data_IF_596776207877
#
_entry.id   IF_596776207877
#
_cell.length_a   1.000
_cell.length_b   1.000
_cell.length_c   1.000
_cell.angle_alpha   90.00
_cell.angle_beta   90.00
_cell.angle_gamma   90.00
#
_symmetry.space_group_name_H-M   'P 1'
#
loop_
_entity.id
_entity.type
_entity.pdbx_description
1 polymer ?
#
# COMPACT_ATOMS: atom_id res chain seq x y z
N UNK A 1 -2.98 -14.38 -9.55
CA UNK A 1 -3.95 -12.75 -10.22
C UNK A 1 -5.11 -12.61 -9.30
N UNK A 2 -4.52 -11.65 -8.47
CA UNK A 2 -5.91 -11.65 -8.10
C UNK A 2 -5.80 -9.73 -8.43
N UNK A 3 -6.71 -9.04 -8.14
CA UNK A 3 -6.77 -7.56 -8.86
C UNK A 3 -8.21 -6.97 -8.25
N UNK A 4 -8.59 -5.76 -8.08
CA UNK A 4 -9.95 -5.34 -7.78
C UNK A 4 -9.77 -4.27 -9.31
N UNK A 5 -11.14 -4.35 -9.47
CA UNK A 5 -11.45 -3.87 -10.71
C UNK A 5 -12.85 -2.47 -9.63
N UNK A 6 -13.21 -1.72 -10.62
CA UNK A 6 -14.21 -0.82 -10.22
C UNK A 6 -15.60 -1.79 -10.92
N UNK A 7 -15.99 -2.19 -10.41
CA UNK A 7 -17.76 -3.12 -10.54
C UNK A 7 -18.47 -2.02 -11.16
N UNK A 8 -19.66 -1.82 -10.73
CA UNK A 8 -21.04 -1.14 -11.37
C UNK A 8 -20.22 0.45 -11.22
N UNK A 9 -20.14 1.35 -12.51
CA UNK A 9 -19.91 2.55 -13.16
C UNK A 9 -20.94 3.19 -12.35
N UNK A 10 -22.02 2.80 -11.78
CA UNK A 10 -23.04 3.67 -11.19
C UNK A 10 -23.34 3.51 -9.36
N UNK A 11 -22.58 2.64 -8.64
CA UNK A 11 -22.10 2.92 -7.46
C UNK A 11 -21.14 3.42 -7.12
N UNK A 12 -19.88 3.16 -8.18
CA UNK A 12 -18.82 3.43 -7.80
C UNK A 12 -17.84 2.14 -6.71
N UNK A 13 -18.39 0.91 -6.40
CA UNK A 13 -17.78 0.03 -5.62
C UNK A 13 -16.66 -1.00 -6.32
N UNK A 14 -15.89 -0.61 -5.53
CA UNK A 14 -14.80 -1.68 -5.90
C UNK A 14 -15.22 -3.25 -5.65
N UNK A 15 -14.77 -4.34 -6.65
CA UNK A 15 -14.99 -5.47 -6.16
C UNK A 15 -13.75 -6.25 -6.38
N UNK A 16 -13.19 -7.06 -5.72
CA UNK A 16 -11.77 -7.43 -5.57
C UNK A 16 -12.09 -9.08 -6.17
N UNK A 17 -11.31 -9.28 -7.10
CA UNK A 17 -11.47 -10.81 -7.86
C UNK A 17 -10.15 -11.42 -7.88
N UNK A 18 -10.44 -12.70 -7.76
CA UNK A 18 -9.42 -13.63 -7.97
C UNK A 18 -9.65 -14.67 -9.16
N UNK A 19 -8.70 -14.10 -9.98
CA UNK A 19 -8.52 -15.35 -11.30
C UNK A 19 -7.76 -16.80 -10.97
N UNK A 20 -8.47 -17.82 -11.18
CA UNK A 20 -7.92 -19.31 -11.16
C UNK A 20 -7.85 -20.07 -12.58
N UNK A 21 -6.80 -20.28 -13.07
CA UNK A 21 -6.73 -21.00 -14.42
C UNK A 21 -5.36 -21.73 -14.31
N UNK A 22 -4.97 -22.40 -15.06
CA UNK A 22 -3.82 -22.98 -15.98
C UNK A 22 -3.33 -21.89 -16.63
N UNK A 23 -1.82 -22.19 -17.00
CA UNK A 23 -0.87 -20.95 -17.68
C UNK A 23 -1.79 -21.45 -19.02
N UNK A 24 -1.89 -20.43 -20.00
CA UNK A 24 -2.01 -20.20 -21.50
C UNK A 24 -4.35 -20.64 -21.72
N UNK A 25 -4.70 -20.22 -20.82
CA UNK A 25 -6.20 -20.42 -20.49
C UNK A 25 -6.87 -19.03 -20.83
N UNK A 26 -6.20 -18.12 -21.08
CA UNK A 26 -6.59 -16.59 -21.34
C UNK A 26 -6.70 -15.94 -20.19
N UNK A 27 -6.33 -16.02 -19.10
CA UNK A 27 -5.93 -15.59 -17.31
C UNK A 27 -5.83 -14.07 -17.83
N UNK A 28 -4.59 -13.52 -18.44
CA UNK A 28 -3.95 -12.48 -18.78
C UNK A 28 -4.92 -11.67 -19.57
N UNK A 29 -5.13 -12.25 -20.71
CA UNK A 29 -6.24 -11.69 -21.49
C UNK A 29 -7.51 -11.00 -21.30
N UNK A 30 -8.22 -11.64 -20.73
CA UNK A 30 -9.47 -11.91 -19.50
C UNK A 30 -9.26 -10.10 -18.52
N UNK A 31 -7.97 -10.45 -17.77
CA UNK A 31 -7.75 -9.72 -16.47
C UNK A 31 -7.56 -8.32 -17.31
N UNK A 32 -7.07 -7.68 -18.55
CA UNK A 32 -6.58 -6.90 -19.35
C UNK A 32 -8.24 -6.54 -19.90
N UNK A 33 -8.78 -7.27 -20.25
CA UNK A 33 -10.51 -6.69 -20.54
C UNK A 33 -11.11 -6.47 -19.87
N UNK A 34 -10.78 -7.07 -18.55
CA UNK A 34 -11.87 -6.55 -17.27
C UNK A 34 -11.23 -4.95 -16.22
N UNK A 35 -9.72 -4.85 -16.65
CA UNK A 35 -9.30 -3.46 -16.42
C UNK A 35 -9.71 -2.77 -17.17
N UNK A 36 -9.47 -2.91 -18.51
CA UNK A 36 -9.48 -2.25 -19.65
C UNK A 36 -8.38 -1.51 -19.86
N UNK A 37 -7.00 -2.23 -19.79
CA UNK A 37 -5.76 -1.97 -19.78
C UNK A 37 -5.40 -3.15 -20.26
N UNK A 38 -3.67 -2.61 -20.89
CA UNK A 38 -2.86 -3.94 -21.36
C UNK A 38 -1.59 -4.10 -21.20
N UNK A 39 -2.46 -3.94 -19.20
CA UNK A 39 -0.32 -4.17 -18.39
C UNK A 39 -0.09 -5.55 -18.16
N UNK A 40 -1.06 -6.25 -18.93
CA UNK A 40 -0.88 -8.47 -18.47
C UNK A 40 -0.04 -7.96 -20.04
N UNK A 41 0.56 -8.06 -20.74
CA UNK A 41 0.59 -8.38 -22.31
C UNK A 41 2.61 -8.86 -21.92
N UNK A 42 2.33 -10.25 -21.81
CA UNK A 42 3.53 -10.96 -21.95
C UNK A 42 4.63 -10.56 -21.23
N UNK A 43 5.42 -11.05 -19.99
CA UNK A 43 6.78 -11.19 -19.99
C UNK A 43 7.91 -10.41 -20.34
N UNK A 44 7.94 -9.44 -20.14
CA UNK A 44 8.94 -8.37 -20.26
C UNK A 44 9.75 -8.87 -18.80
N UNK A 45 11.22 -9.01 -18.93
CA UNK A 45 12.36 -9.46 -17.80
C UNK A 45 12.30 -8.54 -16.65
N UNK A 46 11.57 -6.97 -16.89
CA UNK A 46 12.04 -6.25 -16.19
C UNK A 46 11.45 -5.01 -15.84
N UNK A 47 10.37 -6.07 -14.82
CA UNK A 47 9.86 -5.14 -13.38
C UNK A 47 8.79 -6.05 -13.43
N UNK A 48 9.62 -6.44 -11.53
CA UNK A 48 9.32 -7.17 -11.09
C UNK A 48 8.15 -7.79 -10.57
N UNK A 49 8.25 -9.71 -10.93
CA UNK A 49 7.34 -10.64 -11.03
C UNK A 49 5.99 -10.14 -10.69
N UNK A 50 5.03 -9.76 -11.53
CA UNK A 50 3.68 -9.93 -11.34
C UNK A 50 3.53 -10.84 -10.74
N UNK A 51 2.29 -11.22 -10.08
CA UNK A 51 1.46 -12.60 -9.08
C UNK A 51 0.62 -13.40 -10.38
N UNK A 52 1.56 -13.63 -11.33
CA UNK A 52 1.15 -13.68 -12.65
C UNK A 52 0.88 -15.06 -13.57
N UNK A 53 1.38 -15.94 -12.83
CA UNK A 53 0.99 -17.57 -13.37
C UNK A 53 1.06 -18.26 -12.04
N UNK A 54 -0.60 -19.11 -12.02
CA UNK A 54 -0.59 -20.47 -11.38
C UNK A 54 0.08 -22.01 -12.28
N UNK A 55 1.29 -21.41 -12.46
CA UNK A 55 1.93 -23.36 -13.32
C UNK A 55 1.97 -24.07 -12.15
N UNK A 56 0.38 -24.62 -11.93
CA UNK A 56 -0.06 -25.93 -10.96
C UNK A 56 0.88 -26.96 -11.38
N UNK A 57 1.99 -27.54 -11.92
CA UNK A 57 2.82 -28.40 -11.89
C UNK A 57 3.49 -28.50 -10.69
N UNK A 58 3.60 -27.36 -9.79
CA UNK A 58 3.56 -27.32 -8.30
C UNK A 58 2.97 -26.79 -7.56
N UNK A 59 2.48 -27.66 -6.46
CA UNK A 59 1.63 -26.98 -5.24
C UNK A 59 2.11 -26.34 -4.55
N UNK A 60 3.42 -26.01 -3.97
CA UNK A 60 3.69 -25.00 -2.81
C UNK A 60 3.84 -23.56 -4.16
N UNK A 61 4.64 -23.70 -5.00
CA UNK A 61 4.55 -22.64 -5.54
C UNK A 61 2.89 -22.24 -5.72
N UNK A 62 1.99 -22.82 -6.34
CA UNK A 62 0.13 -22.34 -6.41
C UNK A 62 -0.04 -21.97 -4.95
N UNK A 63 0.33 -22.49 -3.57
CA UNK A 63 -0.01 -21.96 -2.78
C UNK A 63 0.75 -20.82 -2.21
N UNK A 64 1.74 -20.16 -2.56
CA UNK A 64 2.89 -19.35 -2.66
C UNK A 64 2.24 -17.84 -3.30
N UNK A 65 1.58 -18.39 -4.56
CA UNK A 65 0.97 -17.07 -5.76
C UNK A 65 0.17 -16.78 -4.86
N UNK A 66 -1.25 -17.75 -4.37
CA UNK A 66 -2.42 -17.52 -3.82
C UNK A 66 -2.11 -16.29 -2.47
N UNK A 67 -0.81 -17.43 -1.58
CA UNK A 67 -0.81 -16.26 -0.38
C UNK A 67 -0.37 -14.87 -0.99
N UNK A 68 0.83 -14.65 -1.94
CA UNK A 68 0.95 -13.30 -2.54
C UNK A 68 -0.53 -12.70 -2.88
N UNK A 69 -1.38 -13.40 -3.59
CA UNK A 69 -2.39 -12.95 -4.18
C UNK A 69 -3.33 -12.41 -3.01
N UNK A 70 -3.56 -12.83 -1.72
CA UNK A 70 -4.73 -12.72 -0.92
C UNK A 70 -3.46 -11.02 -0.16
N UNK A 71 -2.59 -11.05 0.29
CA UNK A 71 -1.63 -9.75 0.08
C UNK A 71 -1.95 -8.51 -0.40
N UNK A 72 -2.28 -8.65 -1.29
CA UNK A 72 -2.86 -7.39 -2.14
C UNK A 72 -4.47 -7.26 -2.14
N UNK A 73 -5.31 -7.81 -1.09
CA UNK A 73 -6.55 -8.04 -0.94
C UNK A 73 -6.94 -8.24 0.19
N UNK A 74 -6.47 -7.89 1.34
CA UNK A 74 -6.16 -8.27 2.74
C UNK A 74 -7.60 -8.08 3.69
N UNK A 75 -8.79 -7.30 3.07
CA UNK A 75 -10.16 -7.28 3.00
C UNK A 75 -10.92 -8.78 2.63
N UNK A 76 -10.03 -9.22 2.01
CA UNK A 76 -10.59 -10.13 1.35
C UNK A 76 -11.25 -10.04 -0.49
N UNK A 77 -11.63 -11.44 -1.29
CA UNK A 77 -12.22 -11.79 -2.46
C UNK A 77 -13.89 -11.42 -2.07
N UNK A 78 -14.41 -10.73 -3.03
CA UNK A 78 -15.87 -10.66 -3.10
C UNK A 78 -16.20 -12.23 -4.18
N UNK A 79 -15.06 -12.41 -5.27
CA UNK A 79 -16.03 -13.14 -6.53
C UNK A 79 -14.56 -14.11 -6.87
N UNK A 80 -14.34 -15.24 -6.92
CA UNK A 80 -13.53 -15.48 -7.80
C UNK A 80 -14.07 -16.39 -8.86
N UNK A 81 -13.24 -16.33 -10.55
CA UNK A 81 -13.10 -16.23 -11.74
C UNK A 81 -12.44 -17.42 -11.97
N UNK A 82 -12.97 -18.57 -12.43
CA UNK A 82 -12.09 -20.12 -12.75
C UNK A 82 -12.20 -20.18 -14.29
N UNK A 83 -11.34 -19.39 -14.97
CA UNK A 83 -10.86 -19.20 -16.48
C UNK A 83 -10.54 -20.84 -17.39
N UNK A 84 -11.42 -21.42 -17.58
CA UNK A 84 -11.33 -22.32 -18.41
C UNK A 84 -11.49 -21.98 -20.02
N UNK A 85 -11.08 -22.92 -21.39
CA UNK A 85 -10.80 -22.73 -22.70
C UNK A 85 -12.39 -23.40 -22.87
N UNK A 86 -13.11 -22.83 -23.96
CA UNK A 86 -14.56 -23.57 -24.10
C UNK A 86 -14.04 -24.64 -25.05
N UNK A 87 -13.27 -25.15 -25.86
CA UNK A 87 -12.60 -26.44 -26.48
C UNK A 87 -12.93 -27.26 -26.03
N UNK A 88 -13.99 -27.15 -24.41
CA UNK A 88 -14.06 -28.53 -24.01
C UNK A 88 -12.82 -29.54 -22.89
N UNK A 89 -11.64 -29.34 -23.11
CA UNK A 89 -10.58 -29.94 -23.15
C UNK A 89 -10.43 -29.59 -21.71
N UNK A 90 -10.85 -30.13 -20.43
CA UNK A 90 -10.97 -30.25 -19.33
C UNK A 90 -9.02 -31.03 -18.80
N UNK A 91 -8.49 -30.30 -18.55
CA UNK A 91 -6.89 -31.38 -18.21
C UNK A 91 -6.78 -31.34 -16.81
N UNK A 92 -6.37 -32.28 -16.47
CA UNK A 92 -5.85 -32.78 -14.93
C UNK A 92 -5.24 -31.47 -14.31
N UNK A 93 -4.68 -30.70 -14.56
CA UNK A 93 -3.88 -29.49 -14.25
C UNK A 93 -4.60 -28.50 -14.36
N UNK A 94 -6.30 -28.12 -14.84
CA UNK A 94 -7.29 -27.32 -14.32
C UNK A 94 -7.61 -28.14 -13.24
N UNK A 95 -8.24 -29.15 -13.18
CA UNK A 95 -8.38 -30.19 -11.96
C UNK A 95 -7.70 -29.85 -10.79
N UNK A 96 -5.88 -29.47 -11.07
CA UNK A 96 -5.26 -29.38 -9.77
C UNK A 96 -5.69 -28.01 -9.16
N UNK A 97 -5.50 -27.06 -10.43
CA UNK A 97 -5.82 -26.03 -9.92
C UNK A 97 -6.47 -25.30 -8.89
N UNK A 98 -8.08 -25.76 -9.78
CA UNK A 98 -9.41 -25.64 -8.67
C UNK A 98 -9.25 -26.53 -7.29
N UNK A 99 -8.60 -28.00 -7.16
CA UNK A 99 -8.37 -28.28 -6.18
C UNK A 99 -7.63 -27.59 -5.06
N UNK A 100 -6.70 -27.06 -5.15
CA UNK A 100 -5.45 -26.57 -4.54
C UNK A 100 -5.94 -25.33 -3.75
N UNK A 101 -6.99 -24.36 -4.84
CA UNK A 101 -7.62 -23.64 -4.33
C UNK A 101 -9.16 -23.74 -3.51
N UNK A 102 -9.55 -24.81 -3.95
CA UNK A 102 -10.66 -25.67 -2.79
C UNK A 102 -9.84 -25.83 -1.31
N UNK A 103 -8.62 -26.31 -1.37
CA UNK A 103 -8.01 -26.66 -0.41
C UNK A 103 -7.77 -25.46 0.57
N UNK A 104 -7.15 -24.57 0.03
CA UNK A 104 -7.09 -23.05 0.80
C UNK A 104 -7.70 -22.32 1.04
N UNK A 105 -8.73 -22.20 0.18
CA UNK A 105 -10.34 -21.44 0.64
C UNK A 105 -11.65 -22.43 0.47
N UNK A 106 -11.43 -23.90 1.23
CA UNK A 106 -12.51 -24.31 1.83
C UNK A 106 -13.83 -24.56 0.89
N UNK A 107 -14.55 -25.34 0.81
CA UNK A 107 -15.83 -25.84 0.14
C UNK A 107 -16.55 -23.94 -0.34
N UNK A 108 -16.68 -23.22 0.59
CA UNK A 108 -17.54 -22.12 0.42
C UNK A 108 -17.04 -21.12 -0.70
N UNK A 109 -15.00 -21.22 -0.87
CA UNK A 109 -14.75 -20.82 -2.36
C UNK A 109 -16.12 -20.77 -3.91
N UNK A 110 -16.61 -22.18 -3.61
CA UNK A 110 -17.66 -22.06 -4.89
C UNK A 110 -18.82 -21.71 -4.67
N UNK A 111 -19.31 -20.79 -3.61
CA UNK A 111 -20.49 -20.33 -3.75
C UNK A 111 -19.89 -18.83 -3.99
N UNK A 112 -18.72 -18.21 -4.29
CA UNK A 112 -18.56 -16.87 -4.37
C UNK A 112 -17.62 -17.48 -5.80
N UNK A 113 -17.57 -18.52 -6.70
CA UNK A 113 -17.55 -18.67 -7.96
C UNK A 113 -18.33 -18.19 -8.94
N UNK A 114 -17.54 -18.35 -10.34
CA UNK A 114 -17.99 -18.15 -11.49
C UNK A 114 -17.18 -18.72 -12.32
N UNK A 115 -17.82 -19.57 -13.15
CA UNK A 115 -17.27 -20.59 -14.61
C UNK A 115 -16.95 -19.83 -15.44
N UNK A 116 -15.65 -19.10 -15.92
CA UNK A 116 -15.86 -18.50 -17.68
C UNK A 116 -15.13 -19.32 -18.38
N UNK A 117 -15.32 -19.15 -19.03
CA UNK A 117 -15.44 -19.88 -20.83
C UNK A 117 -14.70 -18.68 -21.67
N UNK A 118 -13.50 -19.34 -22.22
CA UNK A 118 -12.68 -18.26 -22.85
C UNK A 118 -12.48 -18.65 -24.13
N UNK A 119 -12.60 -18.37 -25.17
CA UNK A 119 -12.29 -18.47 -26.58
C UNK A 119 -13.51 -18.67 -27.09
N UNK A 120 -14.81 -17.34 -26.92
CA UNK A 120 -15.94 -17.67 -27.42
C UNK A 120 -16.23 -17.19 -28.79
N UNK A 121 -15.24 -16.92 -29.34
CA UNK A 121 -15.07 -17.04 -30.42
C UNK A 121 -15.52 -18.56 -31.28
N UNK A 122 -15.39 -19.65 -31.13
CA UNK A 122 -15.47 -20.56 -31.26
C UNK A 122 -17.14 -20.98 -31.30
N UNK A 123 -17.72 -20.16 -30.63
CA UNK A 123 -19.25 -20.32 -30.69
C UNK A 123 -20.00 -19.27 -31.23
N UNK A 124 -19.46 -18.47 -31.97
CA UNK A 124 -20.13 -17.07 -32.52
C UNK A 124 -20.54 -16.12 -31.56
N UNK A 125 -19.59 -16.37 -30.51
CA UNK A 125 -20.14 -15.47 -29.11
C UNK A 125 -21.35 -15.43 -28.82
N UNK A 126 -21.89 -16.39 -28.97
CA UNK A 126 -23.39 -16.81 -28.58
C UNK A 126 -23.52 -17.50 -27.00
N UNK A 127 -23.53 -17.24 -25.89
CA UNK A 127 -23.62 -17.93 -24.47
C UNK A 127 -24.70 -18.59 -24.75
N UNK A 128 -26.06 -18.88 -25.47
CA UNK A 128 -27.09 -18.92 -25.87
C UNK A 128 -26.59 -21.15 -26.70
N UNK A 129 -26.14 -20.63 -27.50
CA UNK A 129 -25.30 -22.26 -28.47
C UNK A 129 -24.50 -22.86 -27.61
N UNK A 130 -23.62 -21.72 -26.87
CA UNK A 130 -22.60 -22.57 -25.75
C UNK A 130 -23.49 -23.38 -24.71
N UNK A 131 -24.23 -22.90 -24.33
CA UNK A 131 -25.07 -23.45 -23.00
C UNK A 131 -25.53 -25.02 -23.29
N UNK A 132 -25.85 -24.58 -24.85
CA UNK A 132 -26.49 -26.65 -25.42
C UNK A 132 -25.38 -27.33 -25.49
N UNK A 133 -23.83 -27.20 -26.24
CA UNK A 133 -22.80 -27.64 -26.21
C UNK A 133 -22.59 -28.02 -25.10
N UNK A 134 -22.58 -26.97 -23.70
CA UNK A 134 -21.79 -27.37 -22.81
C UNK A 134 -22.91 -28.50 -21.61
N UNK A 135 -23.71 -28.94 -21.73
CA UNK A 135 -25.15 -29.59 -21.46
C UNK A 135 -24.57 -31.29 -22.10
N UNK A 136 -23.64 -31.67 -23.39
CA UNK A 136 -23.28 -32.52 -23.60
C UNK A 136 -21.60 -32.62 -22.98
N UNK A 137 -21.08 -31.69 -23.27
CA UNK A 137 -19.52 -31.59 -22.64
C UNK A 137 -19.59 -32.14 -21.12
N UNK A 138 -20.50 -31.76 -20.16
CA UNK A 138 -20.61 -31.88 -18.92
C UNK A 138 -20.83 -33.94 -18.89
N UNK A 139 -21.65 -34.06 -19.37
CA UNK A 139 -22.06 -35.29 -19.73
C UNK A 139 -20.47 -36.73 -19.83
N UNK A 140 -19.80 -36.08 -20.64
CA UNK A 140 -18.37 -36.68 -20.87
C UNK A 140 -17.40 -36.40 -19.58
N UNK A 141 -17.26 -35.43 -18.74
CA UNK A 141 -16.54 -34.77 -17.96
C UNK A 141 -17.09 -34.48 -16.48
N UNK A 142 -17.29 -35.67 -15.73
CA UNK A 142 -18.43 -35.99 -14.36
C UNK A 142 -17.28 -34.60 -13.64
N UNK A 143 -16.16 -34.69 -13.73
CA UNK A 143 -15.66 -33.25 -12.66
C UNK A 143 -15.65 -31.60 -13.31
N UNK A 144 -16.42 -31.75 -14.58
CA UNK A 144 -16.51 -30.10 -15.24
C UNK A 144 -18.08 -30.09 -14.51
N UNK A 145 -18.92 -31.12 -14.49
CA UNK A 145 -20.30 -31.11 -14.15
C UNK A 145 -20.02 -31.04 -12.63
N UNK A 146 -19.65 -31.80 -11.82
CA UNK A 146 -19.69 -31.42 -10.41
C UNK A 146 -19.19 -30.08 -10.23
N UNK A 147 -18.05 -29.31 -10.79
CA UNK A 147 -17.81 -28.13 -10.58
C UNK A 147 -18.40 -27.05 -11.27
N UNK A 148 -19.43 -26.86 -12.37
CA UNK A 148 -20.04 -26.31 -12.51
C UNK A 148 -21.82 -26.54 -11.54
N UNK A 149 -21.82 -27.57 -11.13
CA UNK A 149 -22.76 -27.40 -9.78
C UNK A 149 -22.90 -27.07 -8.34
N UNK A 150 -21.24 -26.93 -8.37
CA UNK A 150 -20.91 -26.35 -7.02
C UNK A 150 -21.02 -25.03 -6.77
N UNK A 151 -20.66 -24.54 -8.16
CA UNK A 151 -20.79 -23.06 -8.86
C UNK A 151 -22.31 -22.79 -8.33
N UNK A 152 -23.25 -23.29 -8.83
CA UNK A 152 -24.77 -22.92 -8.92
C UNK A 152 -24.75 -23.10 -9.88
N UNK A 153 -24.12 -23.15 -11.01
CA UNK A 153 -24.65 -23.37 -12.51
C UNK A 153 -24.64 -21.82 -13.31
N UNK A 154 -23.27 -21.42 -12.50
CA UNK A 154 -22.75 -20.18 -12.92
C UNK A 154 -21.52 -19.81 -13.72
N UNK A 155 -22.08 -19.61 -14.95
CA UNK A 155 -20.85 -19.53 -16.11
C UNK A 155 -20.95 -18.15 -16.96
N UNK A 156 -19.87 -18.12 -17.60
CA UNK A 156 -19.94 -16.73 -18.52
C UNK A 156 -19.02 -17.47 -19.49
N UNK A 157 -19.80 -17.18 -20.96
CA UNK A 157 -18.69 -17.01 -22.35
C UNK A 157 -17.96 -15.66 -22.43
N UNK A 158 -16.67 -15.71 -22.50
CA UNK A 158 -16.01 -14.45 -23.25
C UNK A 158 -14.87 -14.61 -24.33
N UNK A 159 -15.30 -13.95 -25.46
CA UNK A 159 -13.92 -13.67 -26.39
C UNK A 159 -13.09 -12.87 -26.23
N UNK A 160 -11.77 -13.64 -25.52
CA UNK A 160 -10.43 -12.85 -25.29
C UNK A 160 -9.32 -12.74 -26.43
N UNK A 161 -9.99 -12.70 -27.20
CA UNK A 161 -8.89 -13.34 -28.59
C UNK A 161 -8.38 -11.64 -29.06
N UNK A 162 -7.41 -11.61 -29.56
CA UNK A 162 -7.15 -10.43 -30.74
C UNK A 162 -7.97 -9.59 -31.06
N UNK A 163 -8.60 -10.31 -32.38
CA UNK A 163 -9.57 -9.74 -32.88
C UNK A 163 -10.77 -9.83 -32.82
N UNK A 164 -11.29 -9.96 -31.46
CA UNK A 164 -12.44 -9.70 -30.97
C UNK A 164 -13.33 -8.57 -31.29
N UNK A 165 -14.52 -8.10 -31.80
CA UNK A 165 -15.09 -6.72 -32.14
C UNK A 165 -15.08 -6.17 -30.63
N UNK A 166 -14.67 -4.97 -30.63
CA UNK A 166 -14.64 -4.27 -29.02
C UNK A 166 -15.90 -4.27 -28.43
N UNK A 167 -17.13 -4.04 -28.95
CA UNK A 167 -18.03 -3.60 -28.64
C UNK A 167 -18.71 -5.04 -28.03
N UNK A 168 -18.42 -6.10 -28.96
CA UNK A 168 -19.16 -7.83 -28.17
C UNK A 168 -18.19 -7.68 -27.10
N UNK A 169 -17.06 -7.78 -27.00
CA UNK A 169 -15.87 -8.02 -25.77
C UNK A 169 -16.47 -7.23 -24.22
N UNK A 170 -17.11 -6.02 -24.73
CA UNK A 170 -17.38 -4.84 -23.78
C UNK A 170 -18.87 -5.33 -23.23
N UNK A 171 -19.71 -5.76 -23.98
CA UNK A 171 -20.70 -6.56 -23.52
C UNK A 171 -20.96 -7.62 -22.86
N UNK A 172 -19.53 -8.26 -23.34
CA UNK A 172 -19.82 -9.69 -22.58
C UNK A 172 -19.23 -9.41 -21.11
N UNK A 173 -18.23 -8.73 -20.82
CA UNK A 173 -17.23 -8.09 -19.55
C UNK A 173 -18.81 -7.43 -19.28
N UNK A 174 -19.01 -6.54 -19.52
CA UNK A 174 -20.65 -6.49 -18.33
C UNK A 174 -21.39 -6.81 -18.66
N UNK A 175 -21.59 -7.97 -19.38
CA UNK A 175 -22.49 -9.08 -18.41
C UNK A 175 -21.70 -9.91 -17.50
N UNK A 176 -20.72 -9.92 -17.26
CA UNK A 176 -19.85 -10.79 -16.77
C UNK A 176 -19.86 -10.01 -15.30
N UNK A 177 -19.58 -8.90 -14.80
CA UNK A 177 -19.81 -7.98 -13.81
C UNK A 177 -21.20 -7.76 -13.66
N UNK A 178 -22.04 -7.81 -14.09
CA UNK A 178 -23.46 -8.32 -13.65
C UNK A 178 -23.98 -9.10 -12.91
N UNK A 179 -23.42 -10.44 -13.56
CA UNK A 179 -23.18 -11.33 -13.12
C UNK A 179 -22.60 -11.92 -11.55
N UNK A 180 -21.30 -10.84 -11.79
CA UNK A 180 -20.22 -10.93 -10.28
C UNK A 180 -21.22 -9.98 -9.57
N UNK A 181 -21.63 -9.03 -9.98
CA UNK A 181 -22.80 -7.82 -8.68
C UNK A 181 -23.61 -8.80 -7.99
N UNK A 182 -24.57 -9.40 -9.24
CA UNK A 182 -25.40 -10.35 -8.75
C UNK A 182 -25.07 -11.49 -7.35
N UNK A 183 -23.96 -12.17 -7.68
CA UNK A 183 -23.51 -12.81 -7.01
C UNK A 183 -23.13 -12.79 -5.28
N UNK A 184 -22.32 -11.35 -5.65
CA UNK A 184 -22.53 -10.98 -4.29
C UNK A 184 -23.18 -10.24 -3.40
N UNK A 185 -24.32 -9.77 -3.79
CA UNK A 185 -25.87 -9.32 -3.54
C UNK A 185 -26.11 -10.50 -2.94
N UNK A 186 -26.56 -11.70 -3.50
CA UNK A 186 -27.08 -12.77 -3.00
C UNK A 186 -26.16 -13.71 -1.89
N UNK A 187 -24.52 -12.78 -2.01
CA UNK A 187 -24.33 -13.45 -0.47
C UNK A 187 -23.87 -12.56 0.77
N UNK A 188 -25.13 -11.65 0.09
CA UNK A 188 -25.37 -10.71 1.59
C UNK A 188 -24.22 -9.54 2.03
N UNK A 189 -23.43 -9.48 0.29
CA UNK A 189 -22.08 -8.14 0.52
C UNK A 189 -20.89 -8.47 1.24
N UNK A 190 -21.09 -9.86 1.40
CA UNK A 190 -20.01 -10.42 2.71
C UNK A 190 -19.10 -10.65 1.66
N UNK A 191 -17.53 -10.67 1.82
CA UNK A 191 -16.94 -10.86 1.30
C UNK A 191 -16.14 -12.26 1.70
N UNK A 192 -15.53 -13.78 0.63
CA UNK A 192 -15.06 -14.46 1.20
C UNK A 192 -14.23 -13.98 1.95
N UNK A 193 -13.69 -15.05 3.24
CA UNK A 193 -12.59 -14.65 4.13
C UNK A 193 -12.83 -16.24 4.46
N UNK A 194 -11.28 -16.41 4.60
CA UNK A 194 -10.80 -17.64 5.15
C UNK A 194 -9.90 -17.67 6.62
N UNK A 195 -9.64 -18.91 6.97
CA UNK A 195 -8.80 -18.51 8.26
C UNK A 195 -7.25 -18.41 7.69
N UNK A 196 -6.96 -18.70 6.63
CA UNK A 196 -5.60 -18.24 6.14
C UNK A 196 -5.62 -16.32 5.52
N UNK A 197 -6.78 -16.55 5.14
CA UNK A 197 -7.05 -14.66 4.69
C UNK A 197 -6.79 -13.84 6.28
N UNK A 198 -7.40 -14.43 7.02
CA UNK A 198 -7.55 -13.50 8.43
C UNK A 198 -6.15 -13.75 9.20
N UNK A 199 -5.41 -14.96 8.58
CA UNK A 199 -3.71 -14.92 9.12
C UNK A 199 -3.06 -13.80 8.42
N UNK A 200 -3.49 -13.74 7.41
CA UNK A 200 -2.60 -12.78 6.42
C UNK A 200 -3.00 -11.22 7.02
N UNK A 201 -4.40 -10.95 7.18
CA UNK A 201 -4.78 -9.58 7.60
C UNK A 201 -4.31 -9.42 8.63
N UNK A 202 -3.87 -10.51 10.10
CA UNK A 202 -3.41 -9.87 11.01
C UNK A 202 -2.34 -9.52 10.98
N UNK A 203 -1.25 -10.38 10.33
CA UNK A 203 0.05 -10.21 9.82
C UNK A 203 0.68 -8.47 9.05
N UNK A 204 -0.36 -7.90 7.81
CA UNK A 204 -0.35 -7.33 7.39
C UNK A 204 -0.64 -6.05 8.69
N UNK A 205 -2.01 -6.10 9.37
CA UNK A 205 -2.20 -5.12 10.25
C UNK A 205 -1.00 -5.33 11.69
N UNK A 206 -0.39 -5.96 11.85
CA UNK A 206 0.67 -5.55 12.82
C UNK A 206 2.09 -5.39 12.20
N UNK A 207 2.12 -5.56 10.90
CA UNK A 207 3.17 -5.21 9.87
C UNK A 207 3.18 -3.13 9.54
N UNK A 208 1.87 -2.87 9.60
CA UNK A 208 1.63 -1.34 9.32
C UNK A 208 1.98 -1.18 10.67
N UNK A 209 1.30 -1.79 12.29
CA UNK A 209 1.66 -0.91 13.55
C UNK A 209 3.07 -1.06 13.74
N UNK A 210 3.99 -1.72 13.50
CA UNK A 210 5.68 -2.08 13.63
C UNK A 210 5.81 -0.83 12.79
N UNK A 211 5.55 -0.43 11.62
CA UNK A 211 6.05 0.71 10.62
C UNK A 211 5.18 1.95 11.28
N UNK A 212 3.99 1.91 11.97
CA UNK A 212 3.64 3.10 12.60
C UNK A 212 4.32 3.51 13.95
N UNK A 213 5.03 2.62 14.66
CA UNK A 213 5.55 2.83 15.78
C UNK A 213 7.13 3.44 15.66
N UNK A 214 7.50 2.75 14.55
CA UNK A 214 8.92 3.47 14.41
C UNK A 214 8.84 4.79 13.33
N UNK A 215 8.06 4.70 12.88
CA UNK A 215 7.96 6.44 12.47
C UNK A 215 7.53 7.14 13.59
N UNK A 216 6.80 6.96 14.24
CA UNK A 216 6.64 7.74 15.55
C UNK A 216 7.75 7.91 16.08
N UNK A 217 8.35 6.67 16.83
CA UNK A 217 9.72 6.65 17.64
C UNK A 217 10.75 7.51 16.98
N UNK A 218 11.17 7.50 15.28
CA UNK A 218 11.92 8.62 14.34
C UNK A 218 11.53 9.77 14.68
N UNK A 219 10.70 10.14 14.08
CA UNK A 219 9.74 11.71 14.75
C UNK A 219 10.18 11.69 15.70
N UNK A 220 10.09 11.13 17.02
CA UNK A 220 10.25 11.40 18.36
C UNK A 220 11.86 12.03 18.91
N UNK A 221 12.64 11.07 17.81
CA UNK A 221 14.03 11.38 18.10
C UNK A 221 14.54 12.63 17.52
N UNK A 222 13.62 12.80 16.18
CA UNK A 222 13.97 14.31 15.44
C UNK A 222 13.76 15.33 16.42
N UNK A 223 12.27 15.14 16.94
CA UNK A 223 12.07 15.93 17.86
C UNK A 223 13.06 16.13 19.07
N UNK A 224 13.44 15.58 19.60
CA UNK A 224 14.39 15.57 20.80
C UNK A 224 15.39 16.21 20.40
N UNK A 225 16.46 15.62 19.71
CA UNK A 225 17.23 16.10 18.81
C UNK A 225 17.27 17.66 18.60
N UNK A 226 16.13 18.25 17.90
CA UNK A 226 15.85 19.84 17.66
C UNK A 226 15.65 19.75 19.33
N UNK A 227 14.89 20.35 20.00
CA UNK A 227 15.23 20.73 21.31
C UNK A 227 16.54 20.85 21.80
N UNK A 228 16.96 19.67 21.97
CA UNK A 228 18.52 19.97 22.21
C UNK A 228 19.67 21.17 21.73
N UNK A 229 19.18 20.63 20.30
CA UNK A 229 20.08 21.71 19.40
C UNK A 229 19.29 23.34 19.84
N UNK A 230 18.55 23.39 20.29
CA UNK A 230 17.64 24.64 20.17
C UNK A 230 18.07 25.33 21.98
N UNK A 231 17.71 24.18 22.71
CA UNK A 231 18.35 24.45 24.25
C UNK A 231 20.02 24.67 24.11
N UNK A 232 20.76 24.09 23.50
CA UNK A 232 22.19 24.39 23.57
C UNK A 232 22.43 25.89 22.88
N UNK A 233 21.72 25.81 22.00
CA UNK A 233 21.63 27.63 21.36
C UNK A 233 21.34 28.60 22.50
N UNK A 234 20.22 28.65 23.03
CA UNK A 234 19.72 29.32 23.83
C UNK A 234 20.71 29.24 25.13
N UNK A 235 21.37 28.54 25.60
CA UNK A 235 22.37 28.53 26.61
C UNK A 235 23.96 28.95 26.27
N UNK A 236 24.11 29.15 24.86
CA UNK A 236 25.57 29.54 24.45
C UNK A 236 25.01 31.27 24.14
N UNK A 237 23.67 31.77 23.94
CA UNK A 237 23.28 32.70 23.49
C UNK A 237 22.99 33.97 25.27
N UNK A 238 22.91 33.24 26.13
CA UNK A 238 22.60 33.31 27.34
C UNK A 238 23.84 33.75 27.95
N UNK A 239 24.99 32.88 28.26
CA UNK A 239 26.44 32.88 28.56
C UNK A 239 26.98 33.71 27.77
N UNK A 240 27.09 34.03 26.26
CA UNK A 240 27.74 35.55 25.50
C UNK A 240 26.94 36.48 26.36
N UNK A 241 25.90 36.44 26.20
CA UNK A 241 25.02 38.24 27.23
C UNK A 241 25.52 37.99 28.61
N UNK A 242 25.80 37.10 29.52
CA UNK A 242 25.86 37.17 30.77
C UNK A 242 27.24 37.43 30.64
N UNK A 243 28.49 36.77 29.92
CA UNK A 243 30.07 37.43 30.12
C UNK A 243 30.54 38.76 29.58
N UNK A 244 29.49 39.14 28.55
CA UNK A 244 29.14 40.79 27.45
C UNK A 244 28.87 41.74 29.28
N UNK A 245 27.67 41.02 30.21
CA UNK A 245 27.26 42.06 31.21
C UNK A 245 28.69 41.79 32.14
N UNK A 246 28.62 41.33 32.75
CA UNK A 246 30.04 41.04 33.39
C UNK A 246 31.23 41.81 33.18
N UNK A 247 31.60 42.01 31.81
CA UNK A 247 32.53 42.57 31.21
C UNK A 247 32.17 44.34 31.60
N UNK A 248 31.58 44.66 31.25
CA UNK A 248 30.81 45.74 31.19
C UNK A 248 30.65 46.72 32.36
N UNK A 249 30.50 45.58 33.61
CA UNK A 249 30.68 45.84 34.82
C UNK A 249 32.00 45.77 35.42
N UNK A 250 32.69 44.92 34.91
CA UNK A 250 34.24 45.21 35.77
C UNK A 250 34.64 46.78 34.73
N UNK A 251 34.80 46.78 33.73
CA UNK A 251 35.05 48.15 33.25
C UNK A 251 34.74 49.23 33.86
N UNK A 252 32.85 49.31 34.11
CA UNK A 252 32.55 50.12 35.14
C UNK A 252 33.45 50.50 36.49
N UNK A 253 33.71 49.04 36.81
CA UNK A 253 34.24 49.46 38.67
C UNK A 253 35.68 49.86 38.26
N UNK A 254 36.26 49.60 37.10
CA UNK A 254 38.08 49.51 37.27
C UNK A 254 37.20 51.71 36.50
N UNK A 255 37.06 52.08 35.96
CA UNK A 255 36.69 53.22 35.70
C UNK A 255 36.14 54.32 36.84
N UNK A 256 35.30 53.64 37.57
CA UNK A 256 35.34 54.55 38.98
C UNK A 256 36.12 54.46 40.14
N UNK A 257 37.24 53.25 40.30
CA UNK A 257 38.44 53.55 40.80
C UNK A 257 39.23 54.21 40.50
N UNK A 258 39.89 54.53 39.09
CA UNK A 258 40.85 55.10 38.42
C UNK A 258 40.32 57.05 38.66
N UNK A 259 38.95 56.70 38.36
CA UNK A 259 38.57 58.28 38.76
C UNK A 259 38.66 58.39 40.42
N UNK A 260 38.88 57.96 41.21
CA UNK A 260 38.61 58.45 42.50
C UNK A 260 39.77 58.25 42.95
N UNK A 261 41.10 57.79 42.45
CA UNK A 261 42.62 57.83 42.53
C UNK A 261 43.27 59.01 41.55
N UNK A 262 42.44 59.73 40.74
CA UNK A 262 42.59 61.15 39.91
C UNK A 262 41.93 61.61 40.85
N UNK A 263 41.05 61.94 41.59
CA UNK A 263 40.57 62.81 42.43
C UNK A 263 41.03 62.65 43.75
N UNK A 264 41.70 61.75 44.47
CA UNK A 264 42.62 61.55 45.10
C UNK A 264 44.16 62.85 45.00
N UNK A 265 44.53 62.13 43.50
CA UNK A 265 45.85 62.74 42.92
C UNK A 265 45.54 64.33 43.08
N UNK A 266 44.91 64.93 42.33
CA UNK A 266 44.41 66.21 42.44
C UNK A 266 43.89 66.85 43.11
N UNK A 267 43.04 66.24 44.46
CA UNK A 267 43.05 66.86 45.71
C UNK A 267 43.95 67.13 46.95
N UNK A 268 45.29 65.66 46.33
CA UNK A 268 46.57 66.26 47.39
C UNK A 268 47.22 67.27 46.44
N UNK A 269 47.43 67.56 45.33
CA UNK A 269 47.87 68.80 44.69
C UNK A 269 47.81 69.60 44.72
N UNK A 270 46.04 70.13 45.16
CA UNK A 270 45.87 71.23 45.45
C UNK A 270 45.86 71.85 46.75
N UNK A 271 45.98 70.75 47.55
CA UNK A 271 45.97 70.93 49.23
C UNK A 271 47.69 71.32 49.46
N UNK A 272 48.80 70.75 48.27
CA UNK A 272 49.97 71.33 48.98
C UNK A 272 50.34 72.84 47.85
N UNK A 273 49.85 73.05 47.09
CA UNK A 273 49.66 74.49 46.07
C UNK A 273 48.60 75.22 47.44
N UNK A 274 48.14 75.15 48.29
CA UNK A 274 47.24 76.21 48.96
C UNK A 274 48.33 76.38 50.65
N UNK A 275 48.78 74.80 50.66
CA UNK A 275 50.26 75.21 51.31
C UNK A 275 51.37 76.24 51.44
N UNK A 276 51.61 75.80 49.90
CA UNK A 276 53.07 76.80 49.43
C UNK A 276 52.23 77.92 49.09
N UNK A 277 50.99 78.35 48.56
CA UNK A 277 50.86 79.87 48.90
C UNK A 277 50.58 80.76 50.01
N UNK A 278 50.37 79.62 51.23
CA UNK A 278 50.27 80.35 52.69
C UNK A 278 51.56 80.67 53.04
N UNK A 279 52.73 79.44 52.89
CA UNK A 279 54.34 79.67 52.89
C UNK A 279 54.80 80.99 52.57
N UNK A 280 54.59 81.29 51.12
CA UNK A 280 54.35 82.67 50.28
C UNK A 280 54.17 83.44 51.15
N UNK A 281 53.05 83.80 51.32
CA UNK A 281 52.78 84.65 52.09
C UNK A 281 52.88 85.08 53.58
N UNK A 282 53.42 84.37 53.61
CA UNK A 282 54.45 84.25 56.22
C UNK A 282 55.31 84.99 55.02
N UNK A 283 56.46 85.24 54.56
CA UNK A 283 57.30 85.44 53.82
C UNK A 283 57.64 86.98 53.40
N UNK A 284 56.53 88.09 53.46
CA UNK A 284 56.31 89.11 52.97
C UNK A 284 56.24 90.38 54.28
N UNK A 285 56.61 89.48 55.71
CA UNK A 285 56.03 90.14 56.66
C UNK A 285 57.18 90.60 57.01
#
# INVERSE_FOLDING_TARGET
>A
MAFSVNGNKRTGKRVAMLLVSKTGSGKSSLANALLDTKEFQRSRPHCGRHPGTMDVADEEKAKTEIRRAISFCPEGFDIFLVVLKCDARFTAEERRAIEVVAEMFGDEFYKHAIVVFSHGDEFDNDETEFRNELQEIRKKIPYLDQLLTRCGNRFALVDNGRRCDRAVQDRQIEALLSKADSLVSSNGGRKYTSLELEAERRRAEEAERKKAEEAERRRAAEAAERQERQRLEVERRVRAETDQFRSRMMAQQQRRSHQEEILRTVGNVMQFGLLLAAVTLGNEG
#
